data_IF_594492651538
#
_entry.id   IF_594492651538
#
_cell.length_a   1.000
_cell.length_b   1.000
_cell.length_c   1.000
_cell.angle_alpha   90.00
_cell.angle_beta   90.00
_cell.angle_gamma   90.00
#
_symmetry.space_group_name_H-M   'P 1'
#
loop_
_entity.id
_entity.type
_entity.pdbx_description
1 polymer ?
#
# COMPACT_ATOMS: atom_id res chain seq x y z
N UNK A 1 -5.82 -11.64 3.22
CA UNK A 1 -4.72 -10.68 3.62
C UNK A 1 -3.97 -10.67 4.56
N UNK A 2 -2.96 -10.58 4.78
CA UNK A 2 -1.92 -10.96 6.02
C UNK A 2 -2.50 -9.84 7.34
N UNK A 3 -2.24 -10.06 8.34
CA UNK A 3 -2.46 -9.17 9.52
C UNK A 3 -1.42 -7.75 9.79
N UNK A 4 -1.84 -6.72 9.88
CA UNK A 4 -1.24 -5.22 9.83
C UNK A 4 -0.18 -5.60 10.72
N UNK A 5 -0.35 -6.07 12.11
CA UNK A 5 0.64 -6.23 13.07
C UNK A 5 2.20 -6.56 12.58
N UNK A 6 1.93 -7.91 11.58
CA UNK A 6 2.92 -8.71 11.19
C UNK A 6 3.82 -7.46 10.39
N UNK A 7 3.88 -6.53 9.35
CA UNK A 7 4.15 -5.41 9.14
C UNK A 7 4.59 -4.56 9.84
N UNK A 8 4.02 -4.05 10.89
CA UNK A 8 4.66 -3.10 11.67
C UNK A 8 5.78 -3.69 12.75
N UNK A 9 5.59 -5.25 13.24
CA UNK A 9 6.57 -5.88 13.85
C UNK A 9 8.05 -5.48 13.30
N UNK A 10 7.77 -5.93 11.61
CA UNK A 10 9.23 -6.29 10.86
C UNK A 10 9.45 -4.85 10.34
N UNK A 11 9.01 -3.70 10.43
CA UNK A 11 8.95 -2.46 9.81
C UNK A 11 8.76 -1.81 11.08
N UNK A 12 9.47 -1.29 11.85
CA UNK A 12 9.69 0.15 12.86
C UNK A 12 9.11 1.67 12.71
N UNK A 13 9.50 1.74 11.57
CA UNK A 13 9.30 3.00 10.18
C UNK A 13 8.32 2.66 9.57
N UNK A 14 7.52 1.69 9.17
CA UNK A 14 6.37 1.87 8.13
C UNK A 14 5.36 3.22 8.89
N UNK A 15 5.65 3.95 7.38
CA UNK A 15 5.04 5.28 6.93
C UNK A 15 3.77 5.49 6.47
N UNK A 16 3.31 4.37 5.60
CA UNK A 16 2.35 4.16 4.85
C UNK A 16 1.29 2.61 4.42
N UNK A 17 -0.12 2.51 4.81
CA UNK A 17 -0.33 1.23 5.00
C UNK A 17 -1.73 1.63 4.73
N UNK A 18 -2.54 0.87 3.86
CA UNK A 18 -3.44 1.10 3.35
C UNK A 18 -4.20 -0.51 3.13
N UNK A 19 -5.42 -0.21 2.94
CA UNK A 19 -6.24 -1.82 2.44
C UNK A 19 -7.18 -1.51 1.21
N UNK A 20 -6.83 -1.11 0.14
CA UNK A 20 -7.87 -1.32 -1.00
C UNK A 20 -9.02 -2.06 -0.64
N UNK A 21 -9.67 -1.89 -0.83
CA UNK A 21 -11.35 -2.35 -1.46
C UNK A 21 -11.89 -3.32 -2.55
N UNK A 22 -10.79 -3.44 -3.69
CA UNK A 22 -10.83 -4.24 -5.05
C UNK A 22 -9.38 -4.00 -5.36
N UNK A 23 -9.00 -5.19 -6.17
CA UNK A 23 -7.84 -5.60 -6.77
C UNK A 23 -7.50 -6.80 -5.94
N UNK A 24 -6.79 -7.50 -7.13
CA UNK A 24 -5.85 -8.87 -6.53
C UNK A 24 -4.18 -8.68 -6.87
N UNK A 25 -3.86 -9.47 -6.66
CA UNK A 25 -2.25 -9.89 -6.58
C UNK A 25 -1.81 -9.31 -7.81
N UNK A 26 -1.85 -8.66 -9.00
CA UNK A 26 -1.54 -8.04 -9.94
C UNK A 26 -2.22 -6.61 -10.11
N UNK A 27 -1.93 -5.79 -8.81
CA UNK A 27 -2.26 -4.50 -8.31
C UNK A 27 -2.21 -3.54 -9.57
N UNK A 28 -1.44 -3.62 -10.57
CA UNK A 28 -0.64 -2.47 -11.20
C UNK A 28 -0.90 -2.93 -12.62
N UNK A 29 -1.39 -4.42 -13.02
CA UNK A 29 -2.48 -4.49 -14.18
C UNK A 29 -4.21 -4.59 -13.99
N UNK A 30 -4.74 -4.89 -12.77
CA UNK A 30 -6.19 -4.95 -12.14
C UNK A 30 -6.21 -3.68 -12.34
N UNK A 31 -6.17 -2.52 -11.57
CA UNK A 31 -6.68 -1.22 -10.91
C UNK A 31 -5.43 -0.17 -11.24
N UNK A 32 -4.79 0.02 -12.22
CA UNK A 32 -4.14 0.92 -12.24
C UNK A 32 -3.77 2.57 -11.68
N UNK A 33 -5.02 2.88 -12.10
CA UNK A 33 -5.46 4.19 -11.18
C UNK A 33 -5.53 4.27 -9.84
N UNK A 34 -5.93 3.03 -9.07
CA UNK A 34 -5.77 2.43 -7.55
C UNK A 34 -4.48 2.71 -7.04
N UNK A 35 -3.54 1.59 -8.06
CA UNK A 35 -2.43 1.32 -7.80
C UNK A 35 -1.18 2.67 -7.73
N UNK A 36 -1.87 3.63 -8.33
CA UNK A 36 -0.39 4.76 -8.60
C UNK A 36 -1.15 5.50 -7.88
N UNK A 37 -2.31 5.95 -7.30
CA UNK A 37 -2.88 7.12 -5.95
C UNK A 37 -2.27 6.04 -4.99
N UNK A 38 -1.90 4.75 -4.41
CA UNK A 38 -1.59 4.27 -3.64
C UNK A 38 -0.22 4.68 -2.99
N UNK A 39 0.54 4.45 -4.34
CA UNK A 39 2.04 4.74 -4.69
C UNK A 39 2.27 6.37 -3.81
N UNK A 40 1.55 7.26 -5.10
CA UNK A 40 1.90 8.90 -4.79
C UNK A 40 1.11 9.12 -2.92
N UNK A 41 0.14 8.68 -2.83
CA UNK A 41 0.13 8.82 -0.92
C UNK A 41 1.18 8.48 0.05
N UNK A 42 1.50 7.39 -0.46
CA UNK A 42 2.93 7.09 0.31
C UNK A 42 4.38 7.54 0.08
N UNK A 43 4.21 7.88 -0.91
CA UNK A 43 5.61 9.13 -1.05
C UNK A 43 5.02 10.60 -0.80
N UNK A 44 3.85 11.09 -0.58
CA UNK A 44 3.70 12.40 -0.30
C UNK A 44 4.51 13.11 0.39
N UNK A 45 4.83 12.49 1.54
CA UNK A 45 6.00 13.54 2.37
C UNK A 45 7.69 13.13 2.16
N UNK A 46 7.55 13.25 1.25
CA UNK A 46 8.95 12.79 0.38
C UNK A 46 9.37 13.79 -0.46
N UNK A 47 8.46 14.53 -0.57
CA UNK A 47 8.64 15.75 -2.22
C UNK A 47 8.21 17.07 -1.42
#
# INVERSE_FOLDING_TARGET
QAPRSWVEKIYPTLNYYNKPTRGGHFAAWEEPALFTTEVRNAFKYLR
#
